data_IF_306492164311
#
_entry.id   IF_306492164311
#
_cell.length_a   1.000
_cell.length_b   1.000
_cell.length_c   1.000
_cell.angle_alpha   90.00
_cell.angle_beta   90.00
_cell.angle_gamma   90.00
#
_symmetry.space_group_name_H-M   'P 1'
#
loop_
_entity.id
_entity.type
_entity.pdbx_description
1 polymer ?
#
# COMPACT_ATOMS: atom_id res chain seq x y z
N UNK A 1 -9.33 8.61 10.31
CA UNK A 1 -8.42 7.72 9.90
C UNK A 1 -7.65 8.21 8.58
N UNK A 2 -6.53 7.47 8.42
CA UNK A 2 -6.23 7.83 6.55
C UNK A 2 -5.71 6.21 6.19
N UNK A 3 -6.44 6.36 4.65
CA UNK A 3 -6.33 5.07 3.36
C UNK A 3 -5.18 5.39 2.59
N UNK A 4 -4.34 4.26 3.13
CA UNK A 4 -3.04 4.36 2.25
C UNK A 4 -2.83 2.77 1.05
N UNK A 5 -3.71 3.25 -0.17
CA UNK A 5 -3.46 2.31 -1.46
C UNK A 5 -2.24 1.79 -1.68
N UNK A 6 -1.80 0.33 -1.98
CA UNK A 6 -0.80 -0.55 -2.38
C UNK A 6 -0.21 0.53 -4.09
N UNK A 7 0.87 -0.41 -4.58
CA UNK A 7 1.57 -0.42 -5.84
C UNK A 7 0.31 -0.44 -6.90
N UNK A 8 0.73 0.42 -7.73
CA UNK A 8 -0.76 0.19 -8.88
C UNK A 8 -1.85 0.75 -8.60
N UNK A 9 -2.19 0.99 -7.21
CA UNK A 9 -4.05 1.68 -6.72
C UNK A 9 -4.16 2.92 -6.67
N UNK A 10 -5.23 3.07 -6.22
CA UNK A 10 -5.42 4.55 -5.87
C UNK A 10 -6.06 4.15 -4.48
N UNK A 11 -7.32 5.65 -4.41
CA UNK A 11 -8.30 5.75 -3.15
C UNK A 11 -9.45 4.76 -3.81
N UNK A 12 -9.55 4.67 -5.00
CA UNK A 12 -10.79 3.58 -5.36
C UNK A 12 -10.52 2.40 -4.51
N UNK A 13 -9.45 1.92 -4.46
CA UNK A 13 -9.48 0.48 -3.35
C UNK A 13 -10.15 0.58 -2.43
N UNK A 14 -10.14 1.76 -1.63
CA UNK A 14 -10.99 2.02 -0.13
C UNK A 14 -12.63 2.56 -0.28
N UNK A 15 -13.61 2.22 -1.66
CA UNK A 15 -14.50 3.02 -1.65
C UNK A 15 -15.48 2.15 -0.42
N UNK A 16 -15.86 1.10 -0.63
CA UNK A 16 -16.31 0.19 -0.06
C UNK A 16 -15.96 0.56 1.78
N UNK A 17 -14.80 0.60 2.43
CA UNK A 17 -14.46 1.36 3.23
C UNK A 17 -14.58 2.35 3.63
N UNK A 18 -14.56 3.26 2.86
CA UNK A 18 -14.67 4.66 2.79
C UNK A 18 -16.62 4.72 3.41
N UNK A 19 -17.21 3.94 2.57
CA UNK A 19 -18.95 3.70 2.39
C UNK A 19 -19.25 3.48 4.03
N UNK A 20 -19.11 2.45 4.48
CA UNK A 20 -18.89 1.97 5.65
C UNK A 20 -18.47 2.46 7.08
N UNK A 21 -17.51 2.53 6.78
CA UNK A 21 -16.42 3.17 8.06
C UNK A 21 -16.77 4.71 8.30
N UNK A 22 -16.85 5.17 7.08
CA UNK A 22 -16.75 6.96 7.01
C UNK A 22 -18.32 7.00 7.74
N UNK A 23 -19.49 6.73 8.12
CA UNK A 23 -20.06 6.71 9.57
C UNK A 23 -20.35 7.48 10.62
N UNK A 24 -18.96 6.66 10.87
CA UNK A 24 -18.55 6.22 12.01
C UNK A 24 -16.97 6.89 12.17
N UNK A 25 -16.01 7.24 11.55
CA UNK A 25 -15.04 7.86 11.14
C UNK A 25 -14.46 8.95 10.14
N UNK A 26 -14.26 10.30 10.54
CA UNK A 26 -13.80 10.83 9.44
C UNK A 26 -12.53 10.41 8.39
N UNK A 27 -12.84 9.85 7.48
CA UNK A 27 -11.64 9.07 6.44
C UNK A 27 -11.41 9.82 5.17
N UNK A 28 -9.97 9.55 5.41
CA UNK A 28 -9.13 10.18 4.06
C UNK A 28 -8.87 9.13 3.24
N UNK A 29 -8.83 8.94 2.03
CA UNK A 29 -8.00 8.25 1.11
C UNK A 29 -7.01 9.06 0.55
N UNK A 30 -5.94 8.70 0.02
CA UNK A 30 -4.98 9.29 -0.52
C UNK A 30 -4.73 8.92 -1.94
N UNK A 31 -4.25 9.38 -3.24
CA UNK A 31 -3.65 8.87 -4.16
C UNK A 31 -2.14 8.97 -3.94
N UNK A 32 -1.19 8.37 -3.71
CA UNK A 32 0.35 8.66 -4.04
C UNK A 32 0.74 9.35 -5.04
N UNK A 33 1.54 10.00 -4.92
CA UNK A 33 2.12 10.80 -6.23
C UNK A 33 2.32 9.89 -7.14
N UNK A 34 2.00 10.25 -8.49
CA UNK A 34 2.33 9.19 -9.36
C UNK A 34 0.98 8.17 -9.61
N UNK A 35 0.13 8.31 -8.72
CA UNK A 35 -1.20 6.90 -8.62
C UNK A 35 -2.41 8.21 -8.89
N UNK A 36 -3.39 7.17 -9.08
CA UNK A 36 -4.61 7.84 -8.98
C UNK A 36 -4.99 9.11 -9.58
N UNK A 37 -5.88 9.77 -8.48
CA UNK A 37 -5.80 11.52 -9.52
C UNK A 37 -5.02 11.86 -8.81
N UNK A 38 -4.26 11.75 -8.12
CA UNK A 38 -3.02 12.87 -7.85
C UNK A 38 -1.84 13.17 -8.98
N UNK A 39 -1.28 12.26 -9.65
CA UNK A 39 -1.20 12.61 -11.00
C UNK A 39 0.76 12.71 -10.93
N UNK A 40 0.98 12.93 -11.63
CA UNK A 40 2.44 13.21 -12.40
C UNK A 40 2.51 14.85 -11.74
N UNK A 41 3.87 14.85 -10.87
CA UNK A 41 4.14 16.11 -10.32
C UNK A 41 4.53 17.08 -11.22
N UNK A 42 3.64 18.09 -11.61
CA UNK A 42 4.14 19.05 -13.06
C UNK A 42 5.18 20.15 -12.55
N UNK A 43 6.46 19.20 -11.95
CA UNK A 43 7.47 20.27 -11.88
C UNK A 43 8.73 20.01 -12.72
N UNK A 44 9.17 21.10 -13.32
CA UNK A 44 10.10 21.06 -14.76
C UNK A 44 11.13 20.85 -14.26
N UNK A 45 11.77 20.84 -12.76
CA UNK A 45 13.18 20.46 -12.41
C UNK A 45 13.53 18.60 -12.00
N UNK A 46 13.75 18.13 -13.07
CA UNK A 46 14.12 16.52 -13.02
C UNK A 46 15.11 16.64 -12.06
N UNK A 47 15.63 17.56 -11.09
CA UNK A 47 16.00 17.12 -9.84
C UNK A 47 15.13 16.55 -8.89
N UNK A 48 14.01 17.36 -8.89
CA UNK A 48 12.83 17.14 -8.03
C UNK A 48 12.31 15.85 -7.97
N UNK A 49 12.10 15.18 -9.97
CA UNK A 49 11.44 14.50 -10.21
C UNK A 49 12.68 12.92 -9.70
N UNK A 50 13.87 12.61 -9.92
CA UNK A 50 14.48 11.98 -9.19
C UNK A 50 13.93 11.09 -7.98
N UNK A 51 13.14 11.67 -7.08
CA UNK A 51 13.46 10.89 -5.98
C UNK A 51 11.97 11.00 -5.37
N UNK A 52 10.52 11.50 -6.59
CA UNK A 52 9.57 11.78 -6.48
C UNK A 52 8.46 10.78 -6.01
N UNK A 53 9.15 9.10 -5.99
CA UNK A 53 7.67 8.15 -6.12
C UNK A 53 8.62 7.44 -5.31
N UNK A 54 9.25 7.64 -4.21
CA UNK A 54 9.42 6.84 -3.34
C UNK A 54 9.23 6.77 -1.63
N UNK A 55 9.42 5.54 -0.99
CA UNK A 55 8.15 5.13 0.33
C UNK A 55 9.05 6.79 0.84
N UNK A 56 10.31 6.94 1.18
CA UNK A 56 10.22 8.17 1.84
C UNK A 56 9.43 9.54 1.63
N UNK A 57 8.93 9.76 0.47
CA UNK A 57 8.82 11.06 0.16
C UNK A 57 6.97 10.68 0.43
N UNK A 58 7.01 9.14 -0.26
CA UNK A 58 5.18 9.03 0.60
C UNK A 58 4.83 8.69 2.08
N UNK A 59 6.03 8.64 3.18
CA UNK A 59 5.71 8.90 4.37
C UNK A 59 5.99 10.54 4.54
N UNK A 60 6.84 11.34 3.68
CA UNK A 60 6.95 12.83 3.69
C UNK A 60 5.46 13.45 3.06
N UNK A 61 4.74 12.95 2.43
CA UNK A 61 3.42 13.39 1.85
C UNK A 61 2.49 12.79 2.87
N UNK A 62 2.77 11.53 3.10
CA UNK A 62 1.71 11.45 4.92
C UNK A 62 1.22 12.20 5.78
N UNK A 63 2.66 13.06 6.37
CA UNK A 63 2.94 14.13 7.29
C UNK A 63 2.73 15.24 7.02
N UNK A 64 2.75 15.70 5.48
CA UNK A 64 2.05 16.93 5.24
C UNK A 64 0.80 16.98 5.09
N UNK A 65 -0.09 16.24 4.70
CA UNK A 65 -1.67 16.03 4.43
C UNK A 65 -1.90 16.12 5.74
N UNK A 66 -1.64 15.75 6.73
CA UNK A 66 -1.92 15.31 8.41
C UNK A 66 -1.79 17.07 8.62
N UNK A 67 -0.51 17.64 8.41
CA UNK A 67 -0.17 18.97 8.85
C UNK A 67 -1.02 20.05 8.10
N UNK A 68 -1.19 20.13 6.61
CA UNK A 68 -2.17 21.10 6.34
C UNK A 68 -3.84 21.36 6.34
N UNK A 69 -4.01 20.02 6.58
CA UNK A 69 -5.45 19.75 7.67
C UNK A 69 -5.40 19.63 8.86
N UNK A 70 -4.60 20.32 9.66
CA UNK A 70 -4.81 20.26 10.82
C UNK A 70 -4.58 18.67 11.94
N UNK A 71 -4.61 18.05 11.40
CA UNK A 71 -4.44 16.34 11.37
C UNK A 71 -3.72 16.40 12.58
N UNK A 72 -3.74 16.61 13.80
CA UNK A 72 -2.77 15.98 15.14
C UNK A 72 -2.24 14.54 15.37
N UNK A 73 -3.08 13.62 15.06
CA UNK A 73 -3.09 12.36 15.36
C UNK A 73 -4.18 11.74 14.73
N UNK A 74 -3.91 10.30 13.91
CA UNK A 74 -4.50 9.77 13.57
C UNK A 74 -4.22 8.18 13.01
N UNK A 75 -5.57 7.19 13.54
CA UNK A 75 -5.04 5.40 12.77
C UNK A 75 -4.41 5.85 11.48
N UNK A 76 -3.45 5.01 10.88
CA UNK A 76 -3.19 4.94 9.27
C UNK A 76 -3.78 2.93 9.33
N UNK A 77 -4.25 3.25 7.87
CA UNK A 77 -4.57 1.98 7.38
C UNK A 77 -3.56 1.60 6.08
N UNK A 78 -3.03 1.31 5.94
CA UNK A 78 -1.94 0.65 4.69
C UNK A 78 -1.97 -0.91 3.57
N UNK A 79 -2.49 -0.91 2.90
CA UNK A 79 -2.86 -1.83 1.65
C UNK A 79 -1.32 -2.04 1.41
N UNK A 80 -0.50 -3.24 0.98
CA UNK A 80 0.43 -3.31 0.29
C UNK A 80 1.80 -2.47 0.92
N UNK A 81 2.40 -1.63 -0.21
CA UNK A 81 2.74 -0.37 -0.25
C UNK A 81 2.49 0.42 0.88
N UNK A 82 1.26 0.55 0.88
CA UNK A 82 0.58 1.81 1.91
C UNK A 82 0.96 1.13 3.23
N UNK A 83 0.82 -0.54 3.49
CA UNK A 83 1.23 -0.37 5.09
C UNK A 83 3.11 -0.52 4.78
N UNK A 84 3.54 -0.57 4.48
CA UNK A 84 4.90 0.18 4.80
C UNK A 84 5.35 1.46 4.57
N UNK A 85 4.25 1.95 3.83
CA UNK A 85 4.57 3.61 4.40
C UNK A 85 3.75 3.52 5.67
N UNK A 86 2.74 3.43 5.78
CA UNK A 86 2.02 3.30 7.55
C UNK A 86 2.96 3.18 8.63
N UNK A 87 4.08 2.19 8.34
CA UNK A 87 4.72 2.00 9.55
C UNK A 87 5.96 2.43 9.54
N UNK A 88 6.45 2.84 8.11
CA UNK A 88 7.52 3.87 8.16
C UNK A 88 7.04 5.37 8.90
N UNK A 89 6.56 5.50 8.75
CA UNK A 89 5.32 6.88 8.95
C UNK A 89 5.59 6.81 10.67
N UNK A 90 4.62 5.80 11.14
CA UNK A 90 4.71 5.95 13.01
C UNK A 90 6.12 5.67 13.25
N UNK A 91 7.17 5.02 12.50
CA UNK A 91 8.78 4.83 13.10
C UNK A 91 9.61 6.44 13.14
N UNK A 92 8.99 6.58 12.02
CA UNK A 92 9.34 8.53 11.83
C UNK A 92 8.86 9.27 12.44
N UNK A 93 7.46 9.64 12.45
CA UNK A 93 6.93 10.32 12.98
C UNK A 93 5.67 10.26 14.29
N UNK A 94 6.00 9.12 15.46
CA UNK A 94 5.14 8.34 16.02
C UNK A 94 4.34 9.26 16.59
N UNK A 95 4.39 10.70 17.29
CA UNK A 95 3.65 11.41 17.78
C UNK A 95 2.27 11.72 16.46
N UNK A 96 2.54 11.84 15.50
CA UNK A 96 1.47 11.71 14.63
C UNK A 96 0.33 10.59 14.25
N UNK A 97 0.81 9.57 14.96
CA UNK A 97 0.54 8.35 14.58
C UNK A 97 -0.39 7.80 16.18
N UNK A 98 -1.99 7.43 15.81
CA UNK A 98 -2.33 6.44 17.50
C UNK A 98 -2.63 5.09 16.89
N UNK A 99 -2.75 4.33 15.43
CA UNK A 99 -2.84 3.10 15.51
C UNK A 99 -2.03 3.01 13.93
N UNK A 100 -1.99 1.61 14.16
CA UNK A 100 -0.91 0.98 12.58
C UNK A 100 -1.87 -0.09 12.27
N UNK A 101 -2.67 -0.10 11.10
CA UNK A 101 -3.04 -1.57 10.34
C UNK A 101 -2.45 -1.44 8.94
N UNK A 102 -1.64 -2.92 9.38
CA UNK A 102 -1.15 -3.11 7.69
C UNK A 102 -1.67 -4.41 6.57
N UNK A 103 -1.77 -4.51 5.75
CA UNK A 103 -2.33 -5.28 5.32
C UNK A 103 -1.97 -6.04 4.14
N UNK A 104 -1.28 -7.20 3.89
CA UNK A 104 -0.61 -7.65 3.02
C UNK A 104 0.49 -6.96 2.85
N UNK A 105 1.36 -6.31 3.48
CA UNK A 105 2.38 -5.84 3.69
C UNK A 105 3.55 -5.79 3.47
N UNK A 106 4.57 -5.68 2.28
CA UNK A 106 6.29 -6.15 2.75
C UNK A 106 6.38 -5.14 3.70
N UNK A 107 7.18 -5.81 4.74
CA UNK A 107 8.38 -5.02 5.83
C UNK A 107 9.70 -5.17 5.53
N UNK A 108 9.77 -6.26 4.55
CA UNK A 108 11.43 -6.44 3.78
C UNK A 108 10.64 -6.38 2.20
N UNK A 109 11.69 -5.39 1.85
CA UNK A 109 11.09 -5.66 0.07
C UNK A 109 11.33 -7.12 -0.33
N UNK A 110 12.33 -7.96 0.55
CA UNK A 110 12.65 -9.15 -0.01
C UNK A 110 11.65 -10.01 0.05
N UNK A 111 10.60 -9.51 0.39
CA UNK A 111 9.10 -10.88 0.89
C UNK A 111 8.14 -10.84 -0.69
N UNK A 112 8.74 -9.60 -1.49
CA UNK A 112 8.02 -9.38 -3.00
C UNK A 112 8.37 -10.52 -3.64
N UNK A 113 7.18 -11.11 -4.65
CA UNK A 113 7.32 -12.41 -5.67
C UNK A 113 8.25 -11.84 -6.25
N UNK A 114 8.50 -12.45 -7.39
CA UNK A 114 9.65 -12.82 -8.06
C UNK A 114 9.64 -11.57 -9.42
N UNK A 115 8.33 -12.10 -9.69
CA UNK A 115 7.85 -10.93 -11.09
C UNK A 115 7.86 -9.34 -10.40
N UNK A 116 7.32 -8.69 -9.07
CA UNK A 116 7.63 -7.71 -8.79
C UNK A 116 9.08 -6.86 -8.59
N UNK A 117 9.89 -8.24 -8.30
CA UNK A 117 11.43 -8.09 -8.45
C UNK A 117 12.69 -7.60 -9.46
N UNK A 118 11.58 -8.30 -10.47
CA UNK A 118 11.83 -8.27 -11.52
C UNK A 118 11.56 -7.02 -12.45
N UNK A 119 10.23 -6.52 -12.18
CA UNK A 119 9.73 -5.30 -12.83
C UNK A 119 10.23 -3.90 -12.03
N UNK A 120 10.80 -3.85 -10.95
CA UNK A 120 11.83 -3.01 -10.68
C UNK A 120 12.94 -2.83 -11.15
N UNK A 121 13.97 -4.10 -12.03
CA UNK A 121 15.26 -3.58 -12.82
C UNK A 121 14.67 -2.68 -14.18
N UNK A 122 15.91 -1.39 -14.76
CA UNK A 122 15.56 -0.78 -15.22
C UNK A 122 15.86 -1.23 -16.58
N UNK A 123 16.76 -2.09 -16.66
CA UNK A 123 16.71 -2.94 -18.20
C UNK A 123 16.00 -3.97 -18.46
N UNK A 124 15.19 -4.32 -17.40
CA UNK A 124 14.04 -4.89 -18.03
C UNK A 124 13.08 -3.94 -18.67
N UNK A 125 12.62 -3.20 -17.68
CA UNK A 125 11.67 -2.22 -17.72
C UNK A 125 11.90 -1.31 -19.38
N UNK A 126 13.18 -1.18 -19.86
CA UNK A 126 13.15 -0.60 -20.87
C UNK A 126 12.50 -1.63 -22.47
N UNK A 127 12.74 -2.98 -22.14
CA UNK A 127 12.23 -3.92 -23.43
C UNK A 127 10.52 -3.50 -23.04
N UNK A 128 10.27 -3.80 -21.46
CA UNK A 128 8.64 -3.81 -21.62
C UNK A 128 7.95 -2.21 -22.29
N UNK A 129 8.52 -1.14 -22.49
CA UNK A 129 8.26 0.26 -22.51
C UNK A 129 8.46 0.08 -24.23
N UNK A 130 9.21 -0.54 -25.04
CA UNK A 130 9.38 -0.35 -26.44
C UNK A 130 8.33 -0.44 -27.28
N UNK A 131 6.78 -1.29 -26.58
CA UNK A 131 5.20 -1.23 -27.10
C UNK A 131 4.53 -0.11 -26.65
N UNK A 132 4.78 0.92 -26.19
CA UNK A 132 4.37 2.14 -26.01
C UNK A 132 3.10 2.07 -24.42
N UNK A 133 3.68 0.86 -23.72
CA UNK A 133 3.43 0.44 -22.07
C UNK A 133 2.25 -0.39 -22.76
N UNK A 134 1.92 -0.76 -23.93
CA UNK A 134 0.41 -1.64 -24.15
C UNK A 134 0.86 -2.54 -23.89
N UNK A 135 1.85 -3.65 -24.23
CA UNK A 135 2.24 -4.86 -23.67
C UNK A 135 2.14 -5.02 -22.22
N UNK A 136 2.71 -4.15 -21.58
CA UNK A 136 2.53 -3.88 -19.62
C UNK A 136 1.41 -3.96 -19.52
N UNK A 137 -0.03 -3.13 -19.93
CA UNK A 137 -1.03 -3.01 -19.71
C UNK A 137 -1.71 -3.95 -19.47
N UNK A 138 -1.95 -4.71 -21.20
CA UNK A 138 -2.16 -6.66 -21.43
C UNK A 138 -1.68 -7.02 -20.70
N UNK A 139 -0.76 -7.28 -20.14
CA UNK A 139 -0.61 -8.04 -19.08
C UNK A 139 -0.84 -8.00 -17.31
N UNK A 140 -0.54 -6.97 -17.23
CA UNK A 140 -0.89 -6.24 -15.96
C UNK A 140 -2.74 -6.70 -15.94
N UNK A 141 -3.65 -6.31 -16.91
CA UNK A 141 -5.15 -6.73 -16.92
C UNK A 141 -5.58 -7.95 -17.36
N UNK A 142 -4.75 -9.34 -17.39
CA UNK A 142 -4.51 -10.25 -17.37
C UNK A 142 -4.57 -10.81 -16.00
N UNK A 143 -2.86 -10.47 -15.64
CA UNK A 143 -2.54 -10.88 -14.04
C UNK A 143 -3.49 -10.31 -13.05
N UNK A 144 -4.22 -9.29 -13.01
CA UNK A 144 -4.74 -8.64 -11.98
C UNK A 144 -6.06 -9.77 -11.60
N UNK A 145 -6.45 -10.74 -13.11
CA UNK A 145 -7.61 -11.87 -13.06
C UNK A 145 -7.12 -13.32 -11.77
N UNK A 146 -6.31 -13.00 -11.43
CA UNK A 146 -5.24 -14.08 -10.47
C UNK A 146 -5.01 -13.36 -8.98
N UNK A 147 -5.24 -12.15 -8.76
CA UNK A 147 -4.73 -10.97 -7.67
C UNK A 147 -6.23 -11.30 -6.71
N UNK A 148 -7.37 -11.20 -6.83
CA UNK A 148 -8.27 -11.14 -6.11
C UNK A 148 -9.43 -12.35 -6.53
N UNK A 149 -10.33 -12.74 -5.89
CA UNK A 149 -11.74 -13.80 -5.69
C UNK A 149 -12.36 -13.36 -7.21
N UNK A 150 -12.86 -12.05 -7.30
CA UNK A 150 -13.51 -11.39 -8.09
C UNK A 150 -12.51 -10.61 -9.31
N UNK A 151 -11.73 -11.58 -9.92
CA UNK A 151 -11.05 -11.30 -11.14
C UNK A 151 -11.70 -10.37 -11.60
N UNK A 152 -12.54 -10.18 -12.57
CA UNK A 152 -12.92 -8.78 -13.07
C UNK A 152 -13.16 -7.44 -12.38
N UNK A 153 -13.67 -7.19 -11.29
CA UNK A 153 -13.89 -6.31 -10.52
C UNK A 153 -11.83 -5.76 -10.49
N UNK A 154 -11.42 -6.54 -10.37
CA UNK A 154 -9.63 -6.92 -10.36
C UNK A 154 -9.06 -6.03 -11.41
N UNK A 155 -9.69 -6.59 -12.78
CA UNK A 155 -9.09 -6.49 -13.65
C UNK A 155 -9.47 -5.01 -14.29
N UNK A 156 -10.72 -4.77 -13.74
CA UNK A 156 -11.32 -3.13 -14.30
C UNK A 156 -10.38 -2.10 -13.24
N UNK A 157 -10.44 -2.21 -12.02
CA UNK A 157 -9.73 -1.47 -11.00
C UNK A 157 -8.38 -1.03 -11.88
N UNK A 158 -7.88 -2.26 -11.96
CA UNK A 158 -6.00 -2.38 -12.22
C UNK A 158 -6.09 -1.38 -13.67
N UNK A 159 -6.74 -2.06 -14.47
CA UNK A 159 -6.79 -0.98 -16.11
C UNK A 159 -6.83 0.81 -16.17
N UNK A 160 -7.42 0.76 -14.79
CA UNK A 160 -8.41 2.45 -14.83
C UNK A 160 -6.85 2.92 -14.20
N UNK A 161 -6.92 2.07 -13.45
CA UNK A 161 -5.75 2.71 -12.13
C UNK A 161 -3.59 3.03 -13.20
N UNK A 162 -3.64 1.67 -13.98
CA UNK A 162 -2.46 1.78 -14.46
C UNK A 162 -2.47 2.86 -15.45
N UNK A 163 -3.67 3.25 -16.19
CA UNK A 163 -3.71 4.25 -17.23
C UNK A 163 -3.77 5.67 -17.10
N UNK A 164 -3.80 5.83 -15.32
CA UNK A 164 -2.93 7.15 -15.08
C UNK A 164 -1.15 7.42 -14.36
N UNK A 165 -1.03 6.16 -14.45
CA UNK A 165 0.35 6.00 -14.29
C UNK A 165 1.60 6.63 -14.75
N UNK A 166 2.77 6.82 -14.75
CA UNK A 166 3.89 7.38 -15.27
C UNK A 166 4.80 6.20 -15.37
N UNK A 167 5.41 6.07 -16.39
CA UNK A 167 6.80 5.09 -16.46
C UNK A 167 8.09 5.05 -15.04
N UNK A 168 8.13 6.57 -14.46
CA UNK A 168 8.93 7.48 -14.02
C UNK A 168 8.08 6.71 -12.28
N UNK A 169 6.73 6.81 -11.92
CA UNK A 169 6.17 6.43 -10.97
C UNK A 169 6.46 4.75 -10.50
N UNK A 170 6.52 4.34 -11.87
CA UNK A 170 6.36 2.69 -11.75
C UNK A 170 7.26 2.09 -11.31
N UNK A 171 8.34 2.45 -11.61
CA UNK A 171 10.14 2.14 -11.35
C UNK A 171 10.68 2.98 -10.38
N UNK A 172 10.24 4.12 -10.35
CA UNK A 172 10.88 4.22 -8.68
C UNK A 172 10.50 3.91 -7.26
N UNK A 173 8.49 3.64 -7.47
CA UNK A 173 8.39 3.27 -6.41
C UNK A 173 7.79 2.06 -6.23
N UNK A 174 8.54 1.18 -7.26
CA UNK A 174 8.93 -0.62 -7.00
C UNK A 174 9.99 -0.54 -6.56
N UNK A 175 11.15 0.32 -6.86
CA UNK A 175 12.50 0.24 -6.95
C UNK A 175 13.14 0.31 -5.05
N UNK A 176 11.87 1.63 -5.27
CA UNK A 176 12.50 2.02 -2.81
C UNK A 176 11.62 0.70 -2.37
N UNK A 177 10.46 0.22 -2.79
CA UNK A 177 9.94 -0.45 -2.15
C UNK A 177 11.04 -1.73 -1.93
N UNK A 178 11.48 -2.25 -2.55
CA UNK A 178 12.05 -3.63 -2.87
C UNK A 178 13.38 -3.20 -1.85
N UNK A 179 13.97 -2.04 -2.13
CA UNK A 179 15.38 -1.81 -0.86
C UNK A 179 14.79 -1.31 -0.08
N UNK A 180 13.39 -1.13 0.79
CA UNK A 180 12.91 -0.46 2.20
C UNK A 180 13.33 -2.13 2.91
N UNK A 181 13.50 -1.91 4.38
CA UNK A 181 13.72 -3.10 5.00
C UNK A 181 13.79 -2.24 6.27
N UNK A 182 12.50 -2.89 7.02
CA UNK A 182 12.18 -1.67 8.40
C UNK A 182 12.06 -2.42 9.26
N UNK A 183 12.67 -3.91 9.17
CA UNK A 183 12.99 -4.50 10.25
C UNK A 183 14.18 -4.36 11.64
N UNK A 184 15.16 -3.64 11.35
CA UNK A 184 15.80 -2.87 12.09
C UNK A 184 15.14 -1.74 13.51
N UNK A 185 14.21 -1.23 12.41
CA UNK A 185 13.18 0.03 13.46
C UNK A 185 11.89 -0.14 13.68
N UNK A 186 11.46 -1.76 13.26
CA UNK A 186 10.13 -2.09 14.27
C UNK A 186 9.76 -2.04 15.28
N UNK A 187 10.72 -2.30 16.27
CA UNK A 187 10.65 -1.87 17.58
C UNK A 187 10.44 -0.44 18.16
N UNK A 188 10.54 0.26 17.35
CA UNK A 188 9.91 1.88 17.74
C UNK A 188 8.56 2.16 17.24
N UNK A 189 8.37 1.06 17.16
CA UNK A 189 6.58 1.31 16.50
C UNK A 189 5.87 0.60 17.71
N UNK A 190 4.94 1.51 18.70
CA UNK A 190 4.70 1.70 20.02
C UNK A 190 3.26 1.70 20.11
N UNK A 191 3.04 2.27 18.73
CA UNK A 191 1.28 1.90 18.96
C UNK A 191 0.48 1.21 18.60
N UNK A 192 -0.92 0.56 18.99
CA UNK A 192 -1.64 -0.35 18.71
C UNK A 192 -1.45 -0.86 17.04
N UNK A 193 -0.80 -1.97 16.92
CA UNK A 193 -0.85 -2.47 15.72
C UNK A 193 -1.58 -3.69 15.15
N UNK A 194 -2.24 -3.99 14.07
CA UNK A 194 -2.92 -4.87 13.05
C UNK A 194 -2.22 -5.10 12.28
N UNK A 195 -2.02 -6.46 12.23
CA UNK A 195 -1.37 -7.39 11.19
C UNK A 195 -2.47 -7.78 10.19
N UNK A 196 -3.35 -7.83 9.00
CA UNK A 196 -4.03 -8.68 8.36
C UNK A 196 -3.25 -9.30 6.63
N UNK A 197 -3.30 -10.33 7.31
CA UNK A 197 -2.96 -11.17 5.97
C UNK A 197 -3.28 -12.93 5.63
N UNK A 198 -3.57 -12.36 4.17
CA UNK A 198 -4.24 -13.34 3.32
C UNK A 198 -3.46 -14.70 3.08
N UNK A 199 -4.34 -16.29 3.25
CA UNK A 199 -3.16 -17.05 3.42
C UNK A 199 -2.75 -17.53 2.32
N UNK A 200 -3.68 -17.14 0.78
CA UNK A 200 -3.28 -16.94 -0.40
C UNK A 200 -3.19 -16.27 -1.18
N UNK A 201 -2.06 -15.09 -0.61
CA UNK A 201 -1.04 -13.63 -1.16
C UNK A 201 0.05 -14.52 -2.54
N UNK A 202 0.17 -14.00 -3.03
CA UNK A 202 1.10 -14.37 -4.17
C UNK A 202 1.77 -13.24 -4.50
N UNK A 203 1.25 -12.05 -4.16
CA UNK A 203 2.43 -11.11 -3.83
C UNK A 203 3.08 -10.66 -3.04
N UNK A 204 3.02 -10.81 -1.80
CA UNK A 204 3.87 -10.60 -0.61
C UNK A 204 3.86 -11.98 0.26
N UNK A 205 4.86 -12.52 0.43
CA UNK A 205 4.97 -13.47 1.20
C UNK A 205 4.29 -14.09 2.90
N UNK A 206 3.14 -14.38 2.80
CA UNK A 206 2.36 -14.11 4.26
C UNK A 206 3.32 -14.08 5.41
N UNK A 207 4.37 -14.61 5.02
CA UNK A 207 5.47 -14.46 6.40
C UNK A 207 5.85 -13.80 6.64
N UNK A 208 5.80 -12.63 6.09
CA UNK A 208 5.59 -11.30 6.80
C UNK A 208 5.08 -11.23 7.68
N UNK A 209 3.90 -11.24 8.28
CA UNK A 209 3.47 -11.61 10.18
C UNK A 209 4.20 -12.06 10.93
N UNK A 210 5.19 -13.26 10.45
CA UNK A 210 6.18 -13.00 11.39
C UNK A 210 6.94 -12.24 11.67
N UNK A 211 7.44 -11.45 10.73
CA UNK A 211 8.42 -10.30 10.77
C UNK A 211 8.09 -9.10 11.73
N UNK A 212 6.71 -9.15 10.98
CA UNK A 212 5.86 -7.81 11.96
C UNK A 212 5.80 -8.26 13.36
N UNK A 213 5.54 -9.51 13.74
CA UNK A 213 5.08 -9.86 14.76
C UNK A 213 6.52 -9.83 16.11
N UNK A 214 7.67 -10.15 15.69
CA UNK A 214 8.92 -9.95 16.03
C UNK A 214 9.45 -9.12 16.65
N UNK A 215 9.00 -7.96 15.46
CA UNK A 215 9.71 -6.31 15.68
C UNK A 215 8.46 -5.67 16.65
N UNK A 216 7.36 -6.20 16.59
CA UNK A 216 5.90 -5.36 17.08
C UNK A 216 5.35 -6.11 17.85
N UNK A 217 5.97 -7.12 19.00
CA UNK A 217 5.38 -7.80 20.20
C UNK A 217 3.85 -7.99 20.34
N UNK A 218 3.39 -6.61 20.36
CA UNK A 218 2.13 -6.32 20.83
C UNK A 218 1.34 -6.61 19.66
N UNK A 219 1.71 -6.54 18.30
CA UNK A 219 1.09 -6.37 17.34
C UNK A 219 0.28 -7.47 17.32
N UNK A 220 -1.42 -7.38 17.20
CA UNK A 220 -2.21 -8.42 16.74
C UNK A 220 -2.09 -8.98 15.02
N UNK A 221 -2.45 -10.44 14.69
CA UNK A 221 -2.54 -11.00 13.58
C UNK A 221 -3.71 -11.79 13.30
N UNK A 222 -4.56 -10.95 12.17
CA UNK A 222 -5.45 -11.76 11.69
C UNK A 222 -5.64 -12.21 10.81
N UNK A 223 -5.65 -13.69 10.06
CA UNK A 223 -5.50 -14.67 9.28
C UNK A 223 -7.02 -14.20 8.58
N UNK A 224 -6.88 -14.09 7.17
CA UNK A 224 -7.95 -14.49 6.04
C UNK A 224 -7.47 -15.61 5.17
N UNK A 225 -8.12 -16.48 5.58
CA UNK A 225 -7.65 -18.30 5.03
C UNK A 225 -8.27 -18.46 3.50
N UNK A 226 -9.05 -17.29 3.03
CA UNK A 226 -9.84 -17.72 1.72
C UNK A 226 -9.49 -16.60 0.62
N UNK A 227 -8.41 -15.62 1.62
CA UNK A 227 -8.34 -13.80 0.41
C UNK A 227 -6.40 -14.29 0.63
N UNK A 228 -6.65 -13.77 -0.66
CA UNK A 228 -5.33 -13.41 -1.52
C UNK A 228 -4.87 -12.04 -0.93
N UNK A 229 -3.87 -11.24 -2.01
CA UNK A 229 -3.41 -10.12 -1.33
C UNK A 229 -4.37 -8.76 -0.96
N UNK A 230 -5.66 -8.97 -1.76
CA UNK A 230 -6.75 -7.71 -1.66
C UNK A 230 -8.20 -8.10 -0.65
N UNK A 231 -7.56 -8.49 0.81
CA UNK A 231 -8.42 -9.01 1.29
C UNK A 231 -9.78 -8.43 1.45
N UNK A 232 -9.51 -6.97 1.05
CA UNK A 232 -10.89 -5.89 1.23
C UNK A 232 -11.86 -6.58 0.34
N UNK A 233 -11.54 -6.47 -0.80
CA UNK A 233 -11.99 -7.40 -1.87
C UNK A 233 -13.05 -8.80 -1.70
N UNK A 234 -11.82 -9.59 -1.10
CA UNK A 234 -11.80 -11.10 -1.14
C UNK A 234 -13.09 -11.34 -0.24
N UNK A 235 -12.74 -10.31 1.04
CA UNK A 235 -13.61 -10.96 2.16
C UNK A 235 -14.45 -9.40 2.83
N UNK A 236 -14.84 -8.81 2.60
CA UNK A 236 -14.97 -7.22 2.66
C UNK A 236 -15.50 -7.61 3.89
N UNK A 237 -17.33 -8.29 4.23
CA UNK A 237 -17.50 -8.06 5.36
C UNK A 237 -16.72 -8.36 6.23
N UNK A 238 -16.02 -9.23 6.63
CA UNK A 238 -14.94 -10.08 7.72
C UNK A 238 -14.03 -8.89 8.14
N UNK A 239 -13.46 -8.23 6.61
CA UNK A 239 -12.55 -6.68 6.66
C UNK A 239 -12.81 -5.80 7.45
N UNK A 240 -13.78 -5.41 6.88
CA UNK A 240 -14.38 -4.04 7.40
C UNK A 240 -14.68 -4.37 9.43
N UNK A 241 -15.41 -5.66 9.70
CA UNK A 241 -15.88 -6.23 11.16
C UNK A 241 -14.82 -6.27 11.51
N UNK A 242 -13.65 -6.56 11.27
CA UNK A 242 -12.16 -6.49 11.81
C UNK A 242 -11.60 -5.78 12.15
N UNK A 243 -11.53 -4.79 11.08
CA UNK A 243 -10.70 -3.25 10.77
C UNK A 243 -11.99 -2.34 12.22
N UNK A 244 -13.37 -2.39 12.21
CA UNK A 244 -13.94 -1.85 13.08
C UNK A 244 -13.61 -1.95 14.73
N UNK A 245 -13.88 -3.40 15.13
CA UNK A 245 -13.50 -3.50 16.11
C UNK A 245 -12.58 -3.49 16.89
N UNK A 246 -11.16 -3.46 15.86
CA UNK A 246 -9.85 -2.82 16.30
C UNK A 246 -9.94 -1.66 16.55
N UNK A 247 -10.41 -0.83 15.37
CA UNK A 247 -10.54 0.59 15.73
C UNK A 247 -11.04 1.45 16.96
N UNK A 248 -12.24 0.45 17.38
CA UNK A 248 -12.83 0.92 18.76
C UNK A 248 -12.60 0.39 19.90
N UNK A 249 -11.25 -0.87 20.03
CA UNK A 249 -10.84 -1.42 21.15
C UNK A 249 -9.41 -1.24 21.49
N UNK A 250 -8.48 -0.67 20.77
CA UNK A 250 -7.15 -0.36 20.97
C UNK A 250 -6.38 1.32 21.25
#
# INVERSE_FOLDING_TARGET
MLLLHGWLGSWALWRDTIEVLGREFRTYALDFFGFGDSGVVQDDDRQSRRNAFTVPTYVEMVYQFMERLGIKRAPLIGHSMGGTVSLSTAIRYPEKVVKVCVIGSPIDGSSLNLLLKLSGNPTLASVFWLFEGRGLRLFLKGYSYFMAKDGRAMSRMITQDVSKISMESFFQSIGTLRKTDLRPDLNRVKVSTLGMYGKRDIIVRPTEHAVLKAGVPHAQIEWFPDAGHFIMMDSPDRFITTLRAWLHHG
#
